data_IF_362195374184
#
_entry.id   IF_362195374184
#
_cell.length_a   1.000
_cell.length_b   1.000
_cell.length_c   1.000
_cell.angle_alpha   90.00
_cell.angle_beta   90.00
_cell.angle_gamma   90.00
#
_symmetry.space_group_name_H-M   'P 1'
#
loop_
_entity.id
_entity.type
_entity.pdbx_description
1 polymer ?
#
# COMPACT_ATOMS: atom_id res chain seq x y z
N UNK A 1 17.18 7.89 13.48
CA UNK A 1 17.59 6.44 13.84
C UNK A 1 16.53 6.07 14.64
N UNK A 2 15.35 6.75 15.63
CA UNK A 2 14.23 5.98 15.77
C UNK A 2 13.32 5.29 14.61
N UNK A 3 13.01 6.09 13.53
CA UNK A 3 12.23 5.56 12.55
C UNK A 3 12.94 4.46 11.52
N UNK A 4 14.18 4.62 11.52
CA UNK A 4 15.32 3.76 10.80
C UNK A 4 14.82 1.99 11.40
N UNK A 5 15.27 2.24 12.50
CA UNK A 5 14.97 1.32 13.45
C UNK A 5 13.24 0.63 13.66
N UNK A 6 12.12 1.59 13.60
CA UNK A 6 11.24 1.55 13.57
C UNK A 6 10.47 0.30 12.30
N UNK A 7 10.65 1.35 10.97
CA UNK A 7 10.67 0.31 10.26
C UNK A 7 11.24 -0.09 9.11
N UNK A 8 12.35 -0.48 9.74
CA UNK A 8 13.47 -0.99 9.07
C UNK A 8 13.75 -0.47 7.76
N UNK A 9 13.90 0.58 7.69
CA UNK A 9 14.02 1.62 6.35
C UNK A 9 15.45 1.13 5.56
N UNK A 10 17.12 0.79 6.23
CA UNK A 10 17.11 0.03 5.60
C UNK A 10 17.36 -0.82 4.65
N UNK A 11 16.49 -1.92 5.27
CA UNK A 11 16.26 -2.50 4.22
C UNK A 11 15.39 -3.08 2.93
N UNK A 12 15.25 -1.59 3.00
CA UNK A 12 14.48 -1.07 1.58
C UNK A 12 15.60 -0.27 0.75
N UNK A 13 16.79 -0.11 1.10
CA UNK A 13 17.54 0.97 0.79
C UNK A 13 18.35 -0.42 -0.42
N UNK A 14 18.11 0.05 -2.08
CA UNK A 14 19.18 -0.43 -2.67
C UNK A 14 20.04 -0.08 -3.52
N UNK A 15 20.60 1.14 -3.23
CA UNK A 15 21.81 1.55 -3.66
C UNK A 15 22.41 3.06 -2.73
N UNK A 16 23.31 3.09 -2.47
CA UNK A 16 24.27 3.83 -1.32
C UNK A 16 24.02 3.06 -0.11
N UNK A 17 23.60 4.82 0.80
CA UNK A 17 23.93 4.42 2.37
C UNK A 17 23.04 5.25 2.74
N UNK A 18 21.67 4.76 3.34
CA UNK A 18 20.71 5.51 4.11
C UNK A 18 20.93 6.04 5.12
N UNK A 19 22.13 5.33 5.89
CA UNK A 19 22.71 6.00 7.19
C UNK A 19 23.81 7.68 6.94
N UNK A 20 23.77 8.05 5.93
CA UNK A 20 24.76 9.05 5.40
C UNK A 20 23.72 10.59 5.18
N UNK A 21 22.31 9.96 5.58
CA UNK A 21 21.58 11.31 5.72
C UNK A 21 21.70 12.48 6.83
N UNK A 22 22.23 11.27 7.99
CA UNK A 22 22.67 11.89 9.19
C UNK A 22 24.02 12.67 9.19
N UNK A 23 24.98 12.20 8.46
CA UNK A 23 26.30 12.60 8.35
C UNK A 23 26.37 13.46 7.58
N UNK A 24 25.64 13.44 5.87
CA UNK A 24 25.91 14.52 5.34
C UNK A 24 24.61 15.97 5.48
N UNK A 25 25.04 16.82 5.47
CA UNK A 25 23.97 18.38 5.34
C UNK A 25 23.52 18.22 4.15
N UNK A 26 22.07 18.49 4.29
CA UNK A 26 21.74 18.67 3.07
C UNK A 26 21.48 17.44 2.10
N UNK A 27 21.06 16.70 2.57
CA UNK A 27 21.14 15.18 1.77
C UNK A 27 19.81 14.68 1.45
N UNK A 28 19.31 13.76 0.40
CA UNK A 28 18.25 13.20 0.18
C UNK A 28 18.74 11.57 -0.39
N UNK A 29 17.70 10.71 0.00
CA UNK A 29 17.19 9.32 -0.23
C UNK A 29 16.24 9.58 -1.36
N UNK A 30 16.36 9.38 -2.78
CA UNK A 30 15.46 9.57 -3.75
C UNK A 30 14.35 7.96 -3.65
N UNK A 31 13.34 7.73 -3.85
CA UNK A 31 12.95 6.92 -4.57
C UNK A 31 13.19 6.13 -5.80
N UNK A 32 13.46 5.02 -5.83
CA UNK A 32 14.09 4.58 -6.95
C UNK A 32 13.55 4.91 -8.68
N UNK A 33 11.89 4.95 -8.06
CA UNK A 33 11.23 5.27 -9.36
C UNK A 33 11.59 7.02 -9.61
N UNK A 34 11.79 7.75 -8.70
CA UNK A 34 11.77 9.53 -8.68
C UNK A 34 13.19 9.42 -9.20
N UNK A 35 14.60 8.55 -8.59
CA UNK A 35 15.14 8.60 -9.45
C UNK A 35 15.67 8.59 -10.79
N UNK A 36 14.82 8.11 -11.12
CA UNK A 36 15.02 7.37 -13.03
C UNK A 36 14.82 8.32 -13.82
N UNK A 37 13.16 9.25 -13.17
CA UNK A 37 12.85 10.11 -13.96
C UNK A 37 13.73 11.25 -13.61
N UNK A 38 14.39 11.69 -13.21
CA UNK A 38 15.01 12.78 -12.68
C UNK A 38 16.59 12.53 -13.27
N UNK A 39 16.97 11.24 -13.65
CA UNK A 39 18.44 10.64 -14.21
C UNK A 39 19.70 10.49 -13.26
N UNK A 40 19.12 10.57 -11.85
CA UNK A 40 19.87 10.53 -11.00
C UNK A 40 20.45 9.36 -10.51
N UNK A 41 21.93 9.78 -10.06
CA UNK A 41 23.26 8.77 -9.42
C UNK A 41 23.18 9.03 -8.31
N UNK A 42 23.64 8.46 -7.34
CA UNK A 42 23.93 8.45 -5.87
C UNK A 42 25.34 9.18 -6.40
N UNK A 43 25.40 10.19 -5.08
CA UNK A 43 26.42 10.98 -5.13
C UNK A 43 26.10 12.77 -6.02
N UNK A 44 25.10 12.78 -6.71
CA UNK A 44 24.69 13.90 -7.77
C UNK A 44 23.80 14.83 -6.95
N UNK A 45 24.00 15.99 -7.01
CA UNK A 45 23.29 17.18 -6.01
C UNK A 45 21.98 17.15 -7.66
N UNK A 46 20.76 17.58 -6.78
CA UNK A 46 19.61 17.98 -7.35
C UNK A 46 19.15 18.88 -6.59
N UNK A 47 18.37 19.63 -7.37
CA UNK A 47 17.70 21.15 -7.08
C UNK A 47 16.08 20.59 -6.64
N UNK A 48 15.77 21.59 -5.40
CA UNK A 48 14.87 21.41 -4.88
C UNK A 48 13.99 22.86 -4.77
N UNK A 49 12.75 23.33 -5.43
CA UNK A 49 12.04 24.21 -5.38
C UNK A 49 11.04 24.50 -4.49
N UNK A 50 10.65 25.50 -3.86
CA UNK A 50 10.18 25.14 -2.81
C UNK A 50 8.63 25.55 -3.43
N UNK A 51 7.72 25.76 -2.57
CA UNK A 51 6.61 26.34 -3.14
C UNK A 51 6.32 27.77 -3.00
N UNK A 52 7.63 28.80 -2.52
CA UNK A 52 7.70 30.05 -2.20
C UNK A 52 8.89 30.16 -3.39
N UNK A 53 9.58 29.52 -3.99
CA UNK A 53 10.19 30.03 -5.06
C UNK A 53 11.65 29.24 -4.79
N UNK A 54 11.97 29.63 -3.18
CA UNK A 54 13.34 29.12 -3.06
C UNK A 54 14.18 28.08 -3.52
N UNK A 55 15.07 28.34 -3.75
CA UNK A 55 15.82 26.66 -4.61
C UNK A 55 16.97 26.31 -3.52
N UNK A 56 17.10 24.91 -3.28
CA UNK A 56 17.92 24.38 -2.61
C UNK A 56 18.68 23.25 -3.38
N UNK A 57 20.01 23.06 -2.81
CA UNK A 57 20.84 21.89 -3.55
C UNK A 57 20.73 20.90 -2.71
N UNK A 58 20.76 19.77 -2.43
CA UNK A 58 20.33 19.17 -1.88
C UNK A 58 21.89 17.35 -2.50
N UNK A 59 22.32 16.99 -1.34
CA UNK A 59 22.96 15.41 -2.64
C UNK A 59 22.39 14.53 -2.26
N UNK A 60 22.18 13.37 -3.40
CA UNK A 60 21.89 12.26 -3.58
C UNK A 60 22.88 11.08 -2.78
N UNK A 61 22.11 10.65 -1.97
CA UNK A 61 23.08 9.42 -0.89
C UNK A 61 22.87 8.24 -1.05
N UNK A 62 21.83 7.79 -2.05
CA UNK A 62 20.55 6.66 -2.06
C UNK A 62 20.09 6.41 -3.01
N UNK A 63 19.26 4.66 -2.98
CA UNK A 63 17.85 5.24 -3.35
C UNK A 63 17.04 4.00 -2.46
N UNK A 64 16.13 4.19 -2.07
CA UNK A 64 14.87 3.23 -1.71
C UNK A 64 13.97 2.73 -2.78
N UNK A 65 13.45 1.40 -2.82
CA UNK A 65 12.58 0.74 -3.08
C UNK A 65 11.56 -0.08 -2.21
N UNK A 66 10.30 0.67 -2.06
CA UNK A 66 9.51 -0.38 -1.32
C UNK A 66 8.66 -1.18 -2.03
N UNK A 67 8.89 -1.13 -3.20
CA UNK A 67 8.03 -1.91 -3.68
C UNK A 67 6.53 -1.78 -4.40
N UNK A 68 6.24 -0.75 -3.87
CA UNK A 68 5.12 0.21 -4.63
C UNK A 68 5.59 1.04 -5.21
N UNK A 69 5.10 1.05 -6.57
CA UNK A 69 5.26 1.86 -7.48
C UNK A 69 5.35 3.65 -7.53
N UNK A 70 4.02 3.35 -7.46
CA UNK A 70 3.68 4.90 -6.85
C UNK A 70 4.41 5.74 -5.89
N UNK A 71 4.99 5.04 -4.46
CA UNK A 71 5.16 5.27 -3.57
C UNK A 71 6.65 5.82 -4.36
N UNK A 72 7.52 4.93 -4.52
CA UNK A 72 8.73 4.75 -5.26
C UNK A 72 9.15 6.07 -6.20
N UNK A 73 8.08 6.58 -7.02
CA UNK A 73 8.05 7.65 -7.88
C UNK A 73 7.66 8.59 -7.38
N UNK A 74 7.32 9.41 -6.23
CA UNK A 74 6.87 10.77 -5.31
C UNK A 74 7.27 10.61 -4.38
N UNK A 75 8.08 9.65 -3.73
CA UNK A 75 8.49 9.74 -1.87
C UNK A 75 10.48 9.96 -1.87
N UNK A 76 10.50 10.85 -1.52
CA UNK A 76 12.29 10.73 -0.79
C UNK A 76 12.15 11.11 0.68
N UNK A 77 13.19 10.60 1.16
CA UNK A 77 13.87 10.94 2.44
C UNK A 77 15.39 12.32 2.87
N UNK A 78 14.83 12.48 3.70
CA UNK A 78 15.90 13.67 3.93
C UNK A 78 16.18 13.50 5.80
N UNK A 79 16.57 14.50 5.85
CA UNK A 79 16.98 14.47 7.98
C UNK A 79 15.80 15.59 8.01
N UNK A 80 15.65 15.39 9.32
CA UNK A 80 14.37 16.45 9.99
C UNK A 80 14.89 17.89 9.72
N UNK A 81 15.82 18.34 10.15
CA UNK A 81 16.44 19.17 10.02
C UNK A 81 16.34 20.06 8.50
N UNK A 82 16.53 19.32 7.27
CA UNK A 82 17.07 19.79 6.01
C UNK A 82 15.85 19.93 5.67
N UNK A 83 14.77 19.25 5.86
CA UNK A 83 13.11 19.08 5.67
C UNK A 83 12.66 20.65 6.46
N UNK A 84 13.15 21.16 7.76
CA UNK A 84 12.74 22.01 8.24
C UNK A 84 12.76 23.38 7.59
N UNK A 85 14.87 23.25 7.45
CA UNK A 85 15.04 24.12 6.32
C UNK A 85 14.10 24.57 4.84
N UNK A 86 14.01 23.52 4.58
CA UNK A 86 13.81 23.06 3.04
C UNK A 86 11.64 24.32 3.18
N UNK A 87 11.34 23.98 4.38
CA UNK A 87 9.82 24.57 4.71
C UNK A 87 10.27 26.20 5.41
N UNK A 88 11.49 26.36 5.18
CA UNK A 88 11.39 27.60 6.08
C UNK A 88 10.79 27.45 7.31
N UNK A 89 10.75 26.78 8.38
CA UNK A 89 10.35 26.36 9.83
C UNK A 89 11.84 26.40 10.77
N UNK A 90 11.35 26.93 12.12
CA UNK A 90 12.02 26.72 13.09
C UNK A 90 12.08 25.04 13.34
N UNK A 91 13.28 24.78 14.27
CA UNK A 91 14.46 23.49 14.27
C UNK A 91 13.19 22.49 15.17
N UNK A 92 12.00 23.08 16.01
CA UNK A 92 10.66 22.08 16.37
C UNK A 92 9.80 22.26 15.79
N UNK A 93 10.11 22.37 14.83
CA UNK A 93 8.52 21.95 13.87
C UNK A 93 8.43 20.90 13.41
N UNK A 94 7.40 20.15 13.66
CA UNK A 94 6.91 18.61 13.04
C UNK A 94 5.21 18.77 12.34
N UNK A 95 5.35 18.08 11.27
CA UNK A 95 3.85 17.93 11.35
C UNK A 95 3.31 16.42 11.39
N UNK A 96 3.73 15.52 11.94
CA UNK A 96 3.05 13.91 11.60
C UNK A 96 4.48 13.35 12.90
N UNK A 97 3.84 12.53 14.46
CA UNK A 97 4.20 11.62 14.87
C UNK A 97 3.85 10.61 14.54
N UNK A 98 4.54 9.62 14.40
CA UNK A 98 4.13 8.07 14.21
C UNK A 98 4.50 7.34 15.54
N UNK A 99 3.54 6.54 15.98
CA UNK A 99 3.51 5.81 16.62
C UNK A 99 3.39 4.10 16.44
N UNK A 100 4.53 3.37 16.39
CA UNK A 100 4.28 2.21 16.71
C UNK A 100 4.18 1.29 18.19
N UNK A 101 2.78 0.86 18.08
CA UNK A 101 2.69 -0.19 19.20
C UNK A 101 2.81 -1.48 19.15
N UNK A 102 3.08 -1.71 20.32
CA UNK A 102 3.50 -3.50 20.32
C UNK A 102 2.15 -4.32 20.04
N UNK A 103 0.68 -3.71 20.64
CA UNK A 103 -0.45 -4.04 20.10
C UNK A 103 -1.18 -3.77 19.06
N UNK A 104 -1.64 -4.21 18.34
CA UNK A 104 -2.42 -3.04 16.93
C UNK A 104 -3.91 -2.64 17.78
N UNK A 105 -4.47 -3.87 18.47
CA UNK A 105 -5.75 -3.69 18.89
C UNK A 105 -6.27 -2.46 19.96
N UNK A 106 -4.95 -2.20 20.54
CA UNK A 106 -5.36 -1.02 21.67
C UNK A 106 -4.86 0.43 20.71
N UNK A 107 -4.64 0.36 19.63
CA UNK A 107 -4.20 1.60 18.86
C UNK A 107 -5.68 2.64 18.93
N UNK A 108 -7.29 2.09 18.63
CA UNK A 108 -8.13 2.93 18.56
C UNK A 108 -8.43 4.14 20.09
N UNK A 109 -8.06 2.85 21.11
CA UNK A 109 -7.99 3.42 22.60
C UNK A 109 -7.04 4.59 22.63
N UNK A 110 -5.99 4.19 22.00
CA UNK A 110 -4.89 5.12 22.45
C UNK A 110 -5.12 6.11 21.77
N UNK A 111 -5.57 6.14 20.58
CA UNK A 111 -5.57 7.33 19.39
C UNK A 111 -6.27 8.35 20.11
N UNK A 112 -7.69 7.96 20.70
CA UNK A 112 -8.57 8.78 21.61
C UNK A 112 -8.33 9.30 22.66
N UNK A 113 -7.30 8.66 23.62
CA UNK A 113 -6.20 9.08 25.02
C UNK A 113 -5.50 10.55 24.03
N UNK A 114 -4.74 10.55 23.21
CA UNK A 114 -3.53 11.29 22.46
C UNK A 114 -4.34 12.44 22.09
N UNK A 115 -5.29 12.02 21.33
CA UNK A 115 -6.20 12.97 20.85
C UNK A 115 -6.75 14.03 22.46
N UNK A 116 -7.17 13.71 23.23
CA UNK A 116 -7.46 14.44 24.73
C UNK A 116 -6.54 14.90 25.31
N UNK A 117 -5.46 14.30 25.45
CA UNK A 117 -4.28 14.95 26.75
C UNK A 117 -3.72 15.74 25.49
N UNK A 118 -3.39 15.60 24.36
CA UNK A 118 -2.01 16.47 23.67
C UNK A 118 -3.11 17.63 22.58
N UNK A 119 -4.56 17.53 22.55
CA UNK A 119 -5.37 18.32 22.08
C UNK A 119 -4.82 18.75 20.64
N UNK A 120 -4.68 17.23 19.80
CA UNK A 120 -4.17 16.96 18.62
C UNK A 120 -5.25 16.32 17.97
N UNK A 121 -5.06 16.11 16.82
CA UNK A 121 -5.81 15.07 15.88
C UNK A 121 -4.81 13.50 16.01
N UNK A 122 -5.15 12.77 16.43
CA UNK A 122 -4.71 11.21 16.43
C UNK A 122 -5.78 10.46 16.03
N UNK A 123 -5.09 9.99 14.99
CA UNK A 123 -5.73 8.75 14.19
C UNK A 123 -5.61 7.58 13.81
N UNK A 124 -5.95 6.25 14.35
CA UNK A 124 -5.14 4.94 14.92
C UNK A 124 -5.24 4.46 13.06
N UNK A 125 -4.39 3.35 12.86
CA UNK A 125 -4.56 2.74 11.47
C UNK A 125 -5.59 2.24 11.05
N UNK A 126 -6.79 1.56 12.00
CA UNK A 126 -7.57 1.03 11.73
C UNK A 126 -8.38 1.62 10.52
N UNK A 127 -9.19 3.00 11.48
CA UNK A 127 -9.28 4.07 11.26
C UNK A 127 -9.09 5.10 10.01
N UNK A 128 -7.61 4.87 9.59
CA UNK A 128 -6.94 5.37 8.20
C UNK A 128 -7.24 4.55 7.54
N UNK A 129 -7.24 3.41 7.45
CA UNK A 129 -7.64 1.99 6.32
C UNK A 129 -8.87 1.96 6.22
N UNK A 130 -9.98 2.31 6.85
CA UNK A 130 -11.39 1.91 7.05
C UNK A 130 -12.01 1.93 5.44
N UNK A 131 -11.31 3.02 4.61
CA UNK A 131 -11.89 2.70 3.10
C UNK A 131 -11.52 1.69 2.65
N UNK A 132 -10.04 1.36 2.98
CA UNK A 132 -9.33 -0.12 2.29
C UNK A 132 -10.41 -1.12 2.43
N UNK A 133 -10.84 -1.57 3.83
CA UNK A 133 -11.43 -2.24 4.23
C UNK A 133 -12.85 -2.64 3.68
N UNK A 134 -13.50 -1.54 3.66
CA UNK A 134 -14.65 -1.47 3.01
C UNK A 134 -14.92 -1.42 1.62
N UNK A 135 -13.77 -1.28 0.57
CA UNK A 135 -13.28 -1.82 -0.53
C UNK A 135 -12.99 -2.91 -1.05
N UNK A 136 -12.30 -3.65 0.19
CA UNK A 136 -12.36 -5.43 0.10
C UNK A 136 -13.13 -6.03 0.27
N UNK A 137 -14.39 -5.18 1.19
CA UNK A 137 -15.82 -6.22 1.78
C UNK A 137 -16.21 -6.10 0.26
N UNK A 138 -16.54 -5.12 -0.39
CA UNK A 138 -17.61 -4.65 -1.54
C UNK A 138 -17.00 -5.74 -2.86
N UNK A 139 -15.71 -5.84 -2.66
CA UNK A 139 -15.01 -7.13 -3.97
C UNK A 139 -15.18 -7.99 -3.57
N UNK A 140 -15.00 -8.59 -2.10
CA UNK A 140 -15.20 -9.89 -2.20
C UNK A 140 -17.13 -10.40 -2.30
N UNK A 141 -17.94 -9.50 -1.63
CA UNK A 141 -19.33 -9.48 -1.87
C UNK A 141 -19.76 -9.74 -2.80
N UNK A 142 -19.11 -8.83 -4.56
CA UNK A 142 -18.84 -8.88 -5.84
C UNK A 142 -18.85 -9.85 -6.20
N UNK A 143 -17.90 -10.99 -5.84
CA UNK A 143 -17.26 -12.20 -5.92
C UNK A 143 -17.83 -13.37 -5.83
N UNK A 144 -18.52 -13.02 -4.87
CA UNK A 144 -19.57 -14.35 -4.24
C UNK A 144 -20.76 -14.63 -4.85
N UNK A 145 -21.74 -12.98 -5.33
CA UNK A 145 -22.42 -12.87 -6.15
C UNK A 145 -22.74 -13.12 -7.58
N UNK A 146 -20.94 -13.19 -8.18
CA UNK A 146 -20.58 -13.30 -9.42
C UNK A 146 -20.73 -15.41 -9.05
N UNK A 147 -19.80 -15.60 -8.78
CA UNK A 147 -19.63 -17.08 -8.40
C UNK A 147 -21.14 -17.91 -7.87
N UNK A 148 -21.90 -17.44 -7.28
CA UNK A 148 -23.04 -17.85 -6.94
C UNK A 148 -23.75 -18.26 -8.21
N UNK A 149 -23.80 -17.09 -8.92
CA UNK A 149 -24.64 -16.55 -10.34
C UNK A 149 -24.17 -17.67 -11.59
N UNK A 150 -22.93 -17.65 -11.72
CA UNK A 150 -22.23 -18.64 -12.43
C UNK A 150 -22.63 -20.17 -12.22
N UNK A 151 -22.34 -20.44 -10.97
CA UNK A 151 -22.99 -21.69 -10.37
C UNK A 151 -24.09 -22.24 -10.88
N UNK A 152 -25.21 -21.26 -10.46
CA UNK A 152 -26.51 -21.70 -10.92
C UNK A 152 -26.62 -21.59 -12.33
N UNK A 153 -25.82 -20.73 -13.41
CA UNK A 153 -25.94 -20.71 -14.93
C UNK A 153 -25.61 -22.23 -15.36
N UNK A 154 -24.48 -23.12 -14.93
CA UNK A 154 -23.81 -23.86 -14.51
C UNK A 154 -24.63 -25.18 -14.75
N UNK A 155 -25.32 -24.86 -13.57
CA UNK A 155 -26.22 -25.88 -12.91
C UNK A 155 -27.48 -26.04 -13.86
N UNK A 156 -27.87 -25.10 -14.48
CA UNK A 156 -28.81 -25.16 -15.34
C UNK A 156 -28.51 -26.08 -16.44
N UNK A 157 -27.46 -25.52 -17.17
CA UNK A 157 -26.83 -26.19 -18.80
C UNK A 157 -26.77 -27.84 -18.40
N UNK A 158 -26.16 -28.08 -16.87
CA UNK A 158 -25.83 -29.44 -16.55
C UNK A 158 -27.05 -30.18 -16.75
N UNK A 159 -28.25 -29.52 -16.36
CA UNK A 159 -29.58 -30.02 -15.99
C UNK A 159 -30.19 -30.55 -17.73
N UNK A 160 -29.95 -29.28 -18.10
CA UNK A 160 -30.59 -28.77 -19.46
C UNK A 160 -30.14 -30.44 -20.43
N UNK A 161 -28.35 -30.42 -20.65
CA UNK A 161 -27.96 -31.36 -21.18
C UNK A 161 -28.02 -33.16 -20.80
N UNK A 162 -28.08 -32.93 -19.53
CA UNK A 162 -28.90 -34.57 -18.73
C UNK A 162 -29.98 -34.45 -19.15
N UNK A 163 -31.27 -34.14 -18.79
CA UNK A 163 -32.65 -34.00 -19.67
C UNK A 163 -32.56 -34.32 -21.12
N UNK A 164 -31.93 -33.89 -22.25
CA UNK A 164 -31.84 -34.22 -23.74
C UNK A 164 -31.32 -35.65 -23.87
N UNK A 165 -30.14 -36.00 -22.95
CA UNK A 165 -29.12 -36.91 -23.09
C UNK A 165 -30.29 -38.09 -22.59
N UNK A 166 -31.45 -37.76 -21.95
CA UNK A 166 -32.37 -38.75 -21.10
C UNK A 166 -33.71 -39.08 -22.10
N UNK A 167 -33.92 -37.94 -23.08
CA UNK A 167 -34.89 -38.05 -23.84
C UNK A 167 -34.39 -39.06 -25.20
N UNK A 168 -33.39 -38.76 -25.73
CA UNK A 168 -32.73 -39.32 -26.77
C UNK A 168 -32.33 -40.46 -26.56
N UNK A 169 -32.49 -41.13 -25.69
CA UNK A 169 -32.28 -42.77 -24.37
C UNK A 169 -33.39 -43.45 -24.12
N UNK A 170 -34.47 -42.42 -24.37
CA UNK A 170 -35.98 -43.36 -23.85
C UNK A 170 -36.49 -44.33 -24.42
N UNK A 171 -36.32 -44.79 -26.01
CA UNK A 171 -36.63 -45.44 -26.63
C UNK A 171 -35.97 -47.06 -26.36
N UNK A 172 -34.37 -46.42 -26.27
CA UNK A 172 -33.94 -47.88 -25.73
C UNK A 172 -33.99 -48.07 -24.57
N UNK A 173 -34.47 -47.08 -23.70
CA UNK A 173 -34.75 -47.75 -22.42
C UNK A 173 -36.08 -48.61 -22.26
N UNK A 174 -37.12 -48.28 -22.75
CA UNK A 174 -38.11 -48.69 -22.86
C UNK A 174 -38.03 -50.03 -23.49
N UNK A 175 -37.03 -50.26 -24.32
CA UNK A 175 -36.72 -51.79 -25.19
C UNK A 175 -36.01 -52.66 -24.02
N UNK A 176 -35.04 -51.56 -23.41
CA UNK A 176 -34.60 -52.91 -21.90
C UNK A 176 -35.60 -53.24 -20.83
N UNK A 177 -36.59 -52.40 -20.81
CA UNK A 177 -36.95 -52.33 -19.41
C UNK A 177 -37.94 -53.57 -20.28
N UNK A 178 -38.65 -53.58 -21.74
CA UNK A 178 -39.30 -54.84 -21.90
C UNK A 178 -39.16 -56.27 -21.82
N UNK A 179 -37.40 -56.09 -21.97
CA UNK A 179 -37.07 -57.45 -22.73
C UNK A 179 -36.33 -57.88 -20.49
N UNK A 180 -36.92 -57.28 -19.92
CA UNK A 180 -36.91 -57.73 -18.34
C UNK A 180 -35.47 -57.39 -17.90
N UNK A 181 -35.20 -56.17 -18.39
CA UNK A 181 -33.68 -55.87 -17.95
C UNK A 181 -34.14 -54.75 -16.56
#
# INVERSE_FOLDING_TARGET
>A
EAESKLFHFNDYITEGNGLDIKNVANSIVLGKGLAAKLLANPGDIVQITTAKGEIFQVKVVGFFQSGIMEFDKTQSYASIGATQKLLGKANNYITDIHVKLKDINTAPALAKEYAQRYNCDAEDIQTANSQFETGSFIRTLISYAVGITLLIVAGFGIFNILNMLIYEKMDSIAILKATGF
#
